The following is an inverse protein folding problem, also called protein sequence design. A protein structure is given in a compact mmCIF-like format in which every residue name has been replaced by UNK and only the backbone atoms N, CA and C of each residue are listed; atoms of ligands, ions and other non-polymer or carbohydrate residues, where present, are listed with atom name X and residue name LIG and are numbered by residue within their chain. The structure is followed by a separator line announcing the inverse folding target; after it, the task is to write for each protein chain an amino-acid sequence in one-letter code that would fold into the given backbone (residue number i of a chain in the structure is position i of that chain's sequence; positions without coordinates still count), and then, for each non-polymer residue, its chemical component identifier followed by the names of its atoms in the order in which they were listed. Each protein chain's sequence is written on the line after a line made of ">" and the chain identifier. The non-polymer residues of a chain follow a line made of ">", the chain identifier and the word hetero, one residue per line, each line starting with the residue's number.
data_IF_877571434893
#
_entry.id   IF_877571434893
#
_cell.length_a   1.000
_cell.length_b   1.000
_cell.length_c   1.000
_cell.angle_alpha   90.00
_cell.angle_beta   90.00
_cell.angle_gamma   90.00
#
_symmetry.space_group_name_H-M   'P 1'
#
loop_
_entity.id
_entity.type
_entity.pdbx_description
1 polymer ?
#
# COMPACT_ATOMS: atom_id res chain seq x y z
N UNK A 1 -16.22 -1.60 -18.26
CA UNK A 1 -14.40 -1.08 -18.64
C UNK A 1 -14.19 -2.77 -18.95
N UNK A 2 -13.42 -3.36 -19.80
CA UNK A 2 -12.53 -4.26 -19.85
C UNK A 2 -11.98 -4.62 -18.89
N UNK A 3 -12.33 -5.84 -18.15
CA UNK A 3 -11.51 -6.35 -16.85
C UNK A 3 -12.04 -5.72 -15.08
N UNK A 4 -13.20 -5.17 -15.45
CA UNK A 4 -14.03 -4.60 -13.90
C UNK A 4 -14.54 -5.97 -13.27
N UNK A 5 -15.78 -6.25 -14.17
CA UNK A 5 -16.75 -7.58 -13.96
C UNK A 5 -16.23 -9.03 -13.74
N UNK A 6 -15.23 -9.29 -14.22
CA UNK A 6 -14.72 -10.44 -14.76
C UNK A 6 -13.94 -10.34 -13.32
N UNK A 7 -13.03 -9.53 -12.82
CA UNK A 7 -12.07 -9.94 -11.77
C UNK A 7 -12.76 -9.05 -10.63
N UNK A 8 -13.58 -8.75 -10.26
CA UNK A 8 -14.70 -8.60 -8.97
C UNK A 8 -16.17 -9.72 -9.20
N UNK A 9 -15.91 -10.76 -9.26
CA UNK A 9 -16.59 -11.80 -8.58
C UNK A 9 -16.46 -12.80 -7.19
N UNK A 10 -17.73 -12.71 -6.91
CA UNK A 10 -17.39 -13.04 -5.51
C UNK A 10 -17.40 -14.76 -5.30
N UNK A 11 -18.10 -15.15 -6.15
CA UNK A 11 -17.91 -16.88 -6.45
C UNK A 11 -16.71 -17.40 -7.22
N UNK A 12 -16.01 -16.15 -7.89
CA UNK A 12 -14.37 -16.81 -8.23
C UNK A 12 -13.41 -16.28 -6.80
N UNK A 13 -13.98 -15.68 -5.82
CA UNK A 13 -13.33 -15.14 -5.14
C UNK A 13 -13.44 -16.85 -3.82
N UNK A 14 -14.09 -17.23 -3.80
CA UNK A 14 -14.75 -17.94 -2.79
C UNK A 14 -14.28 -19.10 -3.38
N UNK A 15 -14.33 -19.71 -4.28
CA UNK A 15 -13.00 -20.42 -5.16
C UNK A 15 -11.97 -20.59 -5.25
N UNK A 16 -11.40 -19.55 -5.36
CA UNK A 16 -10.08 -19.13 -4.98
C UNK A 16 -9.44 -19.69 -3.08
N UNK A 17 -10.36 -18.55 -2.24
CA UNK A 17 -9.85 -18.96 -1.19
C UNK A 17 -10.26 -20.77 -0.78
N UNK A 18 -11.04 -21.21 -1.40
CA UNK A 18 -10.98 -23.15 -0.65
C UNK A 18 -10.31 -23.51 -1.66
N UNK A 19 -9.39 -23.36 -3.00
CA UNK A 19 -8.88 -23.41 -3.39
C UNK A 19 -6.67 -23.38 -2.64
N UNK A 20 -6.74 -22.29 -1.65
CA UNK A 20 -5.94 -22.33 -0.98
C UNK A 20 -5.57 -23.14 0.03
N UNK A 21 -7.02 -22.32 0.98
CA UNK A 21 -6.89 -23.97 1.86
C UNK A 21 -6.65 -25.35 2.21
N UNK A 22 -6.97 -25.52 0.61
CA UNK A 22 -6.48 -27.09 0.34
C UNK A 22 -5.04 -26.99 0.19
N UNK A 23 -4.07 -26.15 -0.51
CA UNK A 23 -3.07 -26.29 -0.92
C UNK A 23 -2.14 -25.71 0.45
N UNK A 24 -2.23 -24.94 1.34
CA UNK A 24 -1.95 -24.21 1.99
C UNK A 24 -1.62 -25.19 3.42
N UNK A 25 -0.33 -25.84 3.17
CA UNK A 25 -0.01 -27.22 4.32
C UNK A 25 1.32 -26.59 5.06
N UNK A 26 1.66 -25.44 5.09
CA UNK A 26 2.73 -25.05 5.24
C UNK A 26 3.32 -22.92 6.06
N UNK A 27 2.92 -23.16 7.41
CA UNK A 27 3.38 -21.27 7.10
C UNK A 27 4.05 -21.17 6.43
N UNK A 28 3.31 -19.84 5.57
CA UNK A 28 3.82 -18.59 4.51
C UNK A 28 3.65 -17.51 5.22
N UNK A 29 4.98 -16.54 4.85
CA UNK A 29 4.58 -15.30 5.15
C UNK A 29 4.90 -14.57 4.16
N UNK A 30 3.40 -13.88 3.70
CA UNK A 30 3.51 -13.00 1.85
C UNK A 30 3.22 -11.52 2.34
N UNK A 31 4.26 -10.88 2.12
CA UNK A 31 4.39 -9.33 1.88
C UNK A 31 4.08 -8.56 0.62
N UNK A 32 3.24 -7.94 0.74
CA UNK A 32 2.62 -6.82 -0.23
C UNK A 32 3.41 -5.46 0.30
N UNK A 33 3.76 -4.32 -0.98
CA UNK A 33 4.08 -3.21 -0.57
C UNK A 33 3.69 -2.15 -1.51
N UNK A 34 2.15 -1.99 -2.07
CA UNK A 34 1.86 -1.32 -2.89
C UNK A 34 0.75 -0.52 -2.40
N UNK A 35 0.60 0.54 -1.84
CA UNK A 35 -0.67 1.26 -0.80
C UNK A 35 -1.60 0.55 -1.28
N UNK A 36 -2.08 0.98 -2.84
CA UNK A 36 -3.37 0.24 -3.15
C UNK A 36 -3.74 -1.36 -2.84
N UNK A 37 -2.98 -2.35 -2.72
CA UNK A 37 -2.84 -3.70 -2.17
C UNK A 37 -3.23 -3.78 -0.94
N UNK A 38 -2.86 -2.73 -0.53
CA UNK A 38 -2.41 -2.60 1.39
C UNK A 38 -4.29 -2.58 1.50
N UNK A 39 -5.28 -1.62 0.79
CA UNK A 39 -6.30 -0.40 1.04
C UNK A 39 -7.34 -2.02 0.27
N UNK A 40 -7.18 -2.49 -0.65
CA UNK A 40 -7.92 -4.00 -0.95
C UNK A 40 -7.70 -4.67 -0.21
N UNK A 41 -6.94 -5.25 0.38
CA UNK A 41 -6.80 -6.51 1.58
C UNK A 41 -8.09 -5.75 2.72
N UNK A 42 -7.35 -4.58 2.72
CA UNK A 42 -8.67 -4.04 4.36
C UNK A 42 -9.88 -3.88 3.92
N UNK A 43 -9.93 -3.49 2.70
CA UNK A 43 -11.62 -3.39 2.53
C UNK A 43 -12.15 -4.66 1.77
N UNK A 44 -11.67 -5.82 1.54
CA UNK A 44 -11.82 -6.54 1.47
C UNK A 44 -11.92 -8.05 2.34
N UNK A 45 -11.38 -7.50 3.15
CA UNK A 45 -11.30 -8.60 4.71
C UNK A 45 -10.41 -9.76 4.14
N UNK A 46 -9.45 -9.59 3.67
CA UNK A 46 -8.79 -11.24 2.53
C UNK A 46 -7.83 -11.61 3.83
N UNK A 47 -7.30 -10.45 4.95
CA UNK A 47 -6.64 -11.33 5.60
C UNK A 47 -7.31 -12.31 6.76
N UNK A 48 -9.19 -12.38 7.01
CA UNK A 48 -9.79 -12.88 7.34
C UNK A 48 -10.28 -14.37 6.95
N UNK A 49 -10.22 -14.35 5.27
CA UNK A 49 -10.07 -15.03 4.30
C UNK A 49 -9.19 -16.28 4.13
N UNK A 50 -7.98 -16.02 4.84
CA UNK A 50 -7.18 -16.63 4.64
C UNK A 50 -7.07 -17.94 5.70
N UNK A 51 -6.21 -18.99 5.37
CA UNK A 51 -5.72 -19.71 6.63
C UNK A 51 -4.96 -19.22 7.21
N UNK A 52 -4.85 -19.74 8.34
CA UNK A 52 -3.72 -18.94 9.60
C UNK A 52 -2.57 -19.91 9.18
N UNK A 53 -2.45 -20.75 7.95
CA UNK A 53 -1.02 -20.97 7.66
C UNK A 53 -0.20 -20.00 6.45
N UNK A 54 -1.62 -18.80 6.50
CA UNK A 54 -0.97 -17.55 5.38
C UNK A 54 -0.96 -15.99 6.34
N UNK A 55 0.65 -15.75 6.69
CA UNK A 55 0.34 -14.55 7.34
C UNK A 55 0.96 -13.35 6.43
N UNK A 56 -0.18 -12.40 6.21
CA UNK A 56 0.33 -11.08 5.20
C UNK A 56 0.66 -10.03 5.88
N UNK A 57 1.74 -9.69 5.18
CA UNK A 57 2.43 -8.70 5.79
C UNK A 57 2.60 -7.60 5.18
N UNK A 58 2.17 -6.43 5.61
CA UNK A 58 2.61 -4.89 4.56
C UNK A 58 3.65 -3.91 4.74
N UNK A 59 4.32 -4.32 3.75
CA UNK A 59 5.96 -3.34 3.64
C UNK A 59 6.00 -2.12 3.44
N UNK A 60 6.89 -1.56 2.79
CA UNK A 60 6.93 0.12 2.68
C UNK A 60 6.52 0.41 1.65
N UNK A 61 5.18 0.62 1.11
CA UNK A 61 4.45 0.48 -0.09
C UNK A 61 4.11 2.12 -0.48
N UNK A 62 4.71 2.81 0.63
CA UNK A 62 4.19 4.41 0.62
C UNK A 62 5.49 5.25 -0.14
N UNK A 63 5.20 5.90 -1.03
CA UNK A 63 6.22 6.92 -2.22
C UNK A 63 6.93 7.80 -0.88
N UNK A 64 5.83 8.36 0.16
CA UNK A 64 5.76 9.46 0.23
C UNK A 64 6.20 9.31 1.83
N UNK A 65 5.96 8.06 2.34
CA UNK A 65 6.40 7.50 3.67
C UNK A 65 7.70 7.34 4.11
N UNK A 66 8.58 6.88 2.85
CA UNK A 66 9.86 6.70 2.29
C UNK A 66 10.84 7.96 2.09
N UNK A 67 10.07 8.35 1.73
CA UNK A 67 10.81 10.07 1.50
C UNK A 67 11.91 10.35 2.37
N UNK A 68 13.02 10.59 2.25
CA UNK A 68 14.09 10.58 3.16
C UNK A 68 13.78 12.17 3.29
N UNK A 69 14.03 12.41 4.95
CA UNK A 69 13.90 13.64 5.55
C UNK A 69 14.75 14.85 4.77
N UNK A 70 16.06 14.18 4.45
CA UNK A 70 16.84 15.59 3.37
C UNK A 70 16.44 16.07 2.52
N UNK A 71 15.72 15.18 1.76
CA UNK A 71 14.76 15.58 0.62
C UNK A 71 13.36 16.68 0.96
N UNK A 72 12.81 16.03 1.74
CA UNK A 72 11.74 17.31 2.89
C UNK A 72 12.22 18.84 2.88
N UNK A 73 13.24 17.93 3.32
CA UNK A 73 14.27 19.70 4.39
C UNK A 73 14.90 20.63 3.04
N UNK A 74 15.49 20.17 1.99
CA UNK A 74 15.97 20.74 0.94
C UNK A 74 15.02 21.26 -0.14
N UNK A 75 13.29 20.34 0.12
CA UNK A 75 12.39 21.19 -0.64
C UNK A 75 11.39 22.09 0.10
N UNK A 76 11.77 22.47 1.58
CA UNK A 76 11.10 23.15 2.78
C UNK A 76 12.37 24.73 2.08
N UNK A 77 13.83 24.22 2.22
CA UNK A 77 14.60 25.76 1.99
C UNK A 77 14.76 26.20 0.43
N UNK A 78 14.60 25.55 -0.39
CA UNK A 78 14.31 26.03 -1.54
C UNK A 78 12.63 26.78 -1.57
N UNK A 79 11.63 26.41 -1.45
CA UNK A 79 10.09 27.09 -1.10
C UNK A 79 10.65 28.58 -0.48
N UNK A 80 11.83 29.16 0.53
CA UNK A 80 11.95 30.00 1.22
C UNK A 80 12.56 31.05 0.28
N UNK A 81 13.32 30.70 -1.27
CA UNK A 81 13.90 31.33 -1.80
C UNK A 81 12.96 32.13 -2.61
N UNK A 82 13.47 33.42 -2.92
CA UNK A 82 12.33 34.85 -3.58
C UNK A 82 12.40 34.01 -5.57
N UNK A 83 10.67 34.18 -5.52
CA UNK A 83 10.26 33.77 -7.05
C UNK A 83 10.52 32.04 -7.47
N UNK A 84 10.44 31.32 -6.42
CA UNK A 84 10.44 29.70 -6.68
C UNK A 84 8.87 29.70 -6.42
N UNK A 85 8.58 28.73 -7.45
CA UNK A 85 7.36 27.88 -7.45
C UNK A 85 7.46 26.25 -7.01
N UNK A 86 7.32 25.84 -6.07
CA UNK A 86 7.26 24.73 -5.58
C UNK A 86 5.91 23.93 -5.73
N UNK A 87 5.88 22.66 -6.21
CA UNK A 87 4.44 21.80 -6.59
C UNK A 87 4.23 19.75 -5.77
N UNK A 88 3.96 19.95 -5.41
CA UNK A 88 3.86 18.78 -4.36
C UNK A 88 2.67 17.54 -4.20
N UNK A 89 2.51 17.01 -4.29
CA UNK A 89 1.06 16.00 -3.75
C UNK A 89 1.00 16.29 -2.77
N UNK A 90 -1.00 16.76 -2.68
CA UNK A 90 -1.20 17.02 -1.35
C UNK A 90 -0.98 16.50 0.12
N UNK A 91 -1.06 14.94 -0.10
CA UNK A 91 0.01 14.21 0.81
C UNK A 91 0.84 14.45 1.35
N UNK A 92 2.01 14.51 0.64
CA UNK A 92 3.23 15.25 0.78
C UNK A 92 3.78 16.58 1.77
N UNK A 93 2.20 17.65 1.60
CA UNK A 93 2.15 18.80 2.64
C UNK A 93 2.39 18.52 4.00
N UNK A 94 2.05 17.68 4.33
CA UNK A 94 1.87 16.95 6.07
C UNK A 94 2.65 16.53 6.07
N UNK A 95 3.98 15.89 5.66
CA UNK A 95 4.96 15.02 5.57
C UNK A 95 5.74 16.08 6.68
N UNK A 96 6.45 15.73 7.80
CA UNK A 96 7.39 16.72 8.94
C UNK A 96 8.48 16.85 7.93
N UNK A 97 9.26 18.06 8.26
CA UNK A 97 10.93 17.94 7.82
C UNK A 97 11.48 17.48 9.04
N UNK A 98 12.90 17.36 8.89
CA UNK A 98 13.87 17.43 10.53
C UNK A 98 13.94 18.17 11.71
N UNK A 99 13.10 19.26 11.59
CA UNK A 99 12.72 20.64 12.27
C UNK A 99 11.52 21.16 12.87
N UNK A 100 10.69 20.27 12.04
CA UNK A 100 8.77 21.14 12.10
C UNK A 100 8.30 19.91 13.09
#
# INVERSE_FOLDING_TARGET
>A
MKFIDEYRDAELGKKLVTRIEQLSTRPARLMEFCGGHTVAIMRNGIRQLLPPTVEMLSGPGCPVCVTANVEIDKAIALAHLPNVIITTFGDMMKVPGSYS
#
